data_IF_172932194290
#
_entry.id   IF_172932194290
#
_cell.length_a   1.000
_cell.length_b   1.000
_cell.length_c   1.000
_cell.angle_alpha   90.00
_cell.angle_beta   90.00
_cell.angle_gamma   90.00
#
_symmetry.space_group_name_H-M   'P 1'
#
loop_
_entity.id
_entity.type
_entity.pdbx_description
1 polymer ?
#
# COMPACT_ATOMS: atom_id res chain seq x y z
N UNK A 1 -8.13 15.25 -5.47
CA UNK A 1 -8.92 15.05 -4.77
C UNK A 1 -8.88 15.37 -3.07
N UNK A 2 -7.81 15.87 -2.50
CA UNK A 2 -7.89 16.29 -1.66
C UNK A 2 -8.84 17.89 -0.93
N UNK A 3 -9.00 18.45 -2.16
CA UNK A 3 -10.31 19.82 -1.81
C UNK A 3 -11.72 18.98 -1.44
N UNK A 4 -12.02 17.30 -1.56
CA UNK A 4 -13.07 17.27 -1.01
C UNK A 4 -13.23 15.97 0.25
N UNK A 5 -12.43 15.95 0.76
CA UNK A 5 -11.94 15.03 1.46
C UNK A 5 -10.08 14.53 1.95
N UNK A 6 -10.28 14.01 2.89
CA UNK A 6 -8.47 13.12 3.48
C UNK A 6 -8.60 12.24 3.22
N UNK A 7 -7.51 12.38 2.07
CA UNK A 7 -6.36 11.23 1.52
C UNK A 7 -5.47 10.09 2.51
N UNK A 8 -5.91 9.08 2.92
CA UNK A 8 -4.78 8.25 3.74
C UNK A 8 -4.13 7.08 2.75
N UNK A 9 -2.82 7.46 2.81
CA UNK A 9 -2.03 6.47 2.43
C UNK A 9 -1.42 5.00 3.23
N UNK A 10 -2.01 3.58 3.22
CA UNK A 10 -1.39 2.64 3.40
C UNK A 10 -0.10 1.99 3.30
N UNK A 11 0.72 2.68 3.97
CA UNK A 11 2.04 2.50 3.03
C UNK A 11 2.60 1.05 3.88
N UNK A 12 1.95 -0.24 3.26
CA UNK A 12 2.45 -1.74 3.86
C UNK A 12 4.08 -1.89 3.13
N UNK A 13 4.38 -2.24 4.06
CA UNK A 13 6.01 -2.91 4.25
C UNK A 13 5.89 -3.88 2.94
N UNK A 14 6.91 -4.39 2.15
CA UNK A 14 6.79 -4.43 1.14
C UNK A 14 6.81 -6.31 0.90
N UNK A 15 7.48 -6.62 2.11
CA UNK A 15 7.40 -8.04 2.21
C UNK A 15 5.93 -8.73 2.61
N UNK A 16 4.78 -7.61 3.23
CA UNK A 16 3.74 -8.04 3.54
C UNK A 16 2.89 -8.16 1.83
N UNK A 17 3.22 -6.68 1.59
CA UNK A 17 2.63 -6.69 -0.29
C UNK A 17 2.88 -8.02 -0.66
N UNK A 18 4.15 -8.50 -0.56
CA UNK A 18 4.36 -9.69 -1.57
C UNK A 18 4.04 -11.18 -1.14
N UNK A 19 4.15 -11.55 0.45
CA UNK A 19 3.09 -12.89 0.95
C UNK A 19 2.02 -12.77 0.56
N UNK A 20 0.92 -11.05 0.31
CA UNK A 20 -0.51 -10.90 -0.13
C UNK A 20 -0.46 -11.09 -1.35
N UNK A 21 0.17 -10.47 -2.30
CA UNK A 21 0.22 -10.82 -3.71
C UNK A 21 0.57 -12.39 -4.50
N UNK A 22 1.04 -13.19 -3.52
CA UNK A 22 1.93 -14.26 -4.11
C UNK A 22 0.65 -15.15 -3.52
N UNK A 23 -0.46 -14.97 -2.89
CA UNK A 23 -1.33 -15.63 -2.51
C UNK A 23 -2.65 -15.82 -3.42
N UNK A 24 -2.88 -14.48 -4.14
CA UNK A 24 -3.72 -14.08 -5.06
C UNK A 24 -3.28 -13.73 -6.45
N UNK A 25 -2.35 -14.37 -6.57
CA UNK A 25 -1.53 -13.78 -7.76
C UNK A 25 -2.43 -14.45 -9.11
N UNK A 26 -2.69 -15.81 -9.21
CA UNK A 26 -3.69 -16.61 -9.96
C UNK A 26 -4.67 -15.68 -10.68
N UNK A 27 -5.37 -14.71 -9.33
CA UNK A 27 -6.56 -14.19 -9.74
C UNK A 27 -6.15 -12.52 -9.83
N UNK A 28 -5.20 -12.21 -10.44
CA UNK A 28 -4.60 -10.64 -10.54
C UNK A 28 -4.42 -10.91 -12.16
N UNK A 29 -4.87 -10.60 -12.94
CA UNK A 29 -4.24 -10.80 -14.36
C UNK A 29 -2.98 -10.23 -14.79
N UNK A 30 -2.59 -8.66 -13.78
CA UNK A 30 -1.46 -7.85 -14.05
C UNK A 30 0.05 -8.43 -13.64
N UNK A 31 -0.62 -9.47 -12.86
CA UNK A 31 0.63 -10.02 -11.95
C UNK A 31 0.84 -11.54 -11.93
N UNK A 32 0.16 -12.23 -12.87
CA UNK A 32 0.09 -13.34 -12.91
C UNK A 32 1.18 -14.30 -13.81
N UNK A 33 1.82 -13.40 -14.75
CA UNK A 33 2.60 -14.17 -15.77
C UNK A 33 3.76 -13.41 -14.94
N UNK A 34 3.74 -12.95 -13.95
CA UNK A 34 5.31 -12.43 -13.34
C UNK A 34 5.83 -13.73 -12.29
N UNK A 35 7.08 -14.17 -12.57
CA UNK A 35 7.77 -15.30 -11.50
C UNK A 35 7.70 -14.73 -10.37
N UNK A 36 7.69 -15.65 -9.48
CA UNK A 36 7.73 -15.28 -8.12
C UNK A 36 8.77 -14.61 -7.22
N UNK A 37 9.81 -14.91 -8.02
CA UNK A 37 11.51 -14.54 -7.97
C UNK A 37 11.78 -12.79 -8.50
N UNK A 38 10.53 -12.86 -9.77
CA UNK A 38 10.63 -11.26 -10.20
C UNK A 38 9.64 -10.25 -9.24
N UNK A 39 8.27 -11.02 -8.36
CA UNK A 39 7.22 -10.32 -8.17
C UNK A 39 7.70 -9.24 -7.07
N UNK A 40 8.80 -9.70 -6.34
CA UNK A 40 9.32 -8.63 -5.61
C UNK A 40 10.27 -6.96 -6.25
N UNK A 41 10.76 -7.50 -7.18
CA UNK A 41 11.44 -6.55 -8.22
C UNK A 41 10.53 -5.59 -8.96
N UNK A 42 9.14 -6.21 -8.96
CA UNK A 42 8.01 -5.92 -9.91
C UNK A 42 7.58 -4.59 -9.05
N UNK A 43 6.99 -5.40 -7.70
CA UNK A 43 6.12 -4.61 -6.64
C UNK A 43 7.17 -3.07 -6.45
N UNK A 44 8.23 -3.33 -6.44
CA UNK A 44 9.38 -2.02 -5.84
C UNK A 44 9.65 -0.90 -6.95
N UNK A 45 9.67 -1.10 -7.88
CA UNK A 45 9.43 -0.68 -9.34
C UNK A 45 7.86 0.16 -9.43
N UNK A 46 7.08 -0.52 -9.00
CA UNK A 46 5.85 0.14 -8.88
C UNK A 46 5.40 1.46 -7.81
N UNK A 47 5.66 0.45 -6.85
CA UNK A 47 6.01 1.67 -5.62
C UNK A 47 6.59 2.47 -5.81
N UNK A 48 8.00 2.43 -6.19
CA UNK A 48 9.03 4.21 -6.62
C UNK A 48 7.75 4.69 -7.66
N UNK A 49 7.96 4.24 -8.86
CA UNK A 49 7.13 4.81 -9.39
C UNK A 49 5.70 5.53 -8.89
N UNK A 50 4.83 5.05 -8.30
CA UNK A 50 3.77 5.66 -7.09
C UNK A 50 4.06 6.71 -6.23
N UNK A 51 5.40 6.73 -5.69
CA UNK A 51 5.79 7.34 -4.40
C UNK A 51 5.48 8.99 -4.85
N UNK A 52 6.02 9.38 -5.62
CA UNK A 52 5.46 10.94 -5.69
C UNK A 52 4.46 11.03 -6.03
N UNK A 53 2.94 10.46 -6.13
CA UNK A 53 1.54 10.72 -5.89
C UNK A 53 1.12 10.04 -4.28
N UNK A 54 1.41 8.63 -4.32
CA UNK A 54 1.50 8.63 -2.55
C UNK A 54 1.85 9.14 -1.52
N UNK A 55 3.17 9.76 -1.38
CA UNK A 55 3.27 10.90 -0.70
C UNK A 55 2.80 12.03 -0.46
N UNK A 56 1.63 12.22 -1.30
CA UNK A 56 0.87 13.73 -1.42
C UNK A 56 -0.26 13.42 -0.71
N UNK A 57 -0.50 11.93 0.22
CA UNK A 57 -1.54 11.69 0.80
C UNK A 57 -1.36 12.97 2.23
N UNK A 58 -2.80 12.66 2.98
CA UNK A 58 -3.12 13.65 3.97
C UNK A 58 -2.39 13.16 5.41
N UNK A 59 -2.65 11.63 5.36
CA UNK A 59 -2.11 10.62 6.40
C UNK A 59 -1.35 9.73 5.63
N UNK A 60 -0.45 8.94 6.28
CA UNK A 60 0.72 7.92 5.93
C UNK A 60 0.63 7.32 7.05
N UNK A 61 -0.13 5.87 7.14
CA UNK A 61 -0.02 4.72 7.87
C UNK A 61 1.09 3.72 7.17
N UNK A 62 2.59 3.56 7.93
CA UNK A 62 3.48 2.67 7.96
C UNK A 62 3.04 1.10 8.49
N UNK A 63 2.65 1.51 9.48
CA UNK A 63 2.01 -0.10 9.95
C UNK A 63 0.49 -0.49 10.06
N UNK A 64 0.26 -1.08 9.07
CA UNK A 64 -1.52 -0.69 9.32
C UNK A 64 -1.91 -2.12 9.56
N UNK A 65 -0.84 -2.82 9.70
CA UNK A 65 -1.32 -4.43 10.60
C UNK A 65 -1.09 -4.36 12.03
N UNK A 66 -0.52 -3.29 12.57
CA UNK A 66 -0.19 -3.53 13.81
C UNK A 66 -0.62 -2.28 14.44
N UNK A 67 -1.85 -0.94 13.61
CA UNK A 67 -1.86 -0.57 14.47
C UNK A 67 -3.48 -0.68 14.73
N UNK A 68 -3.98 -0.25 15.99
CA UNK A 68 -4.97 -0.61 16.79
C UNK A 68 -6.23 0.19 16.09
N UNK A 69 -7.51 -0.28 15.92
CA UNK A 69 -8.32 0.37 15.14
C UNK A 69 -8.95 1.81 15.55
N UNK A 70 -9.43 2.00 16.98
CA UNK A 70 -9.17 3.37 17.59
C UNK A 70 -7.94 4.34 16.96
N UNK A 71 -6.78 3.90 17.21
CA UNK A 71 -5.60 4.52 16.89
C UNK A 71 -6.02 5.38 15.52
N UNK A 72 -5.94 3.96 14.92
CA UNK A 72 -6.06 4.75 13.00
C UNK A 72 -7.48 5.91 12.73
N UNK A 73 -8.85 5.49 13.50
CA UNK A 73 -9.50 6.87 13.95
C UNK A 73 -9.31 8.05 14.32
N UNK A 74 -8.54 7.72 15.27
CA UNK A 74 -7.90 8.91 15.54
C UNK A 74 -6.94 9.64 14.35
N UNK A 75 -6.04 8.76 14.10
CA UNK A 75 -5.24 9.58 13.19
C UNK A 75 -5.63 10.55 12.09
N UNK A 76 -7.01 9.54 11.46
CA UNK A 76 -7.72 10.21 10.38
C UNK A 76 -8.60 11.36 10.94
N UNK A 77 -9.34 11.07 11.92
CA UNK A 77 -10.19 12.14 12.55
C UNK A 77 -9.16 14.15 13.03
N UNK A 78 -7.36 13.75 12.96
CA UNK A 78 -7.31 14.96 13.44
C UNK A 78 -6.40 15.61 12.41
N UNK A 79 -6.75 14.93 10.83
CA UNK A 79 -6.05 15.25 9.90
C UNK A 79 -6.48 16.10 9.14
#
# INVERSE_FOLDING_TARGET
>A
MKKYGVVVWLNTHIEILLQRLIKEKEKRPLIREIGDDDLRSYIIRKLNERRMYYEQADVIVDNENSIAMSELIQTILHA
#
